data_IF_272739120301
#
_entry.id   IF_272739120301
#
_cell.length_a   1.000
_cell.length_b   1.000
_cell.length_c   1.000
_cell.angle_alpha   90.00
_cell.angle_beta   90.00
_cell.angle_gamma   90.00
#
_symmetry.space_group_name_H-M   'P 1'
#
loop_
_entity.id
_entity.type
_entity.pdbx_description
1 polymer ?
#
# COMPACT_ATOMS: atom_id res chain seq x y z
N UNK A 1 2.36 -13.75 10.84
CA UNK A 1 2.89 -12.24 11.37
C UNK A 1 1.26 -11.73 11.33
N UNK A 2 1.25 -10.65 12.95
CA UNK A 2 0.01 -10.10 12.68
C UNK A 2 0.16 -8.46 12.14
N UNK A 3 -0.38 -8.44 10.52
CA UNK A 3 -0.74 -7.85 9.43
C UNK A 3 -1.41 -5.77 10.17
N UNK A 4 -1.68 -6.40 11.24
CA UNK A 4 -2.23 -5.26 11.94
C UNK A 4 -1.62 -4.61 12.75
N UNK A 5 -0.36 -5.01 13.02
CA UNK A 5 0.82 -4.66 13.50
C UNK A 5 1.84 -3.61 12.86
N UNK A 6 1.55 -3.81 11.56
CA UNK A 6 1.95 -2.96 11.03
C UNK A 6 2.01 -1.17 9.85
N UNK A 7 0.81 -0.89 10.46
CA UNK A 7 0.22 0.53 9.91
C UNK A 7 -0.91 0.07 11.36
N UNK A 8 -0.56 1.69 11.38
CA UNK A 8 -1.22 2.53 12.82
C UNK A 8 -2.80 2.47 12.74
N UNK A 9 -3.35 2.28 10.89
CA UNK A 9 -4.31 2.68 10.53
C UNK A 9 -4.89 1.90 9.39
N UNK A 10 -6.29 1.22 9.91
CA UNK A 10 -6.49 0.08 8.50
C UNK A 10 -8.00 0.87 8.49
N UNK A 11 -8.11 1.31 7.40
CA UNK A 11 -9.45 2.01 6.22
C UNK A 11 -10.33 0.82 5.66
N UNK A 12 -11.74 0.71 5.98
CA UNK A 12 -12.60 0.27 5.01
C UNK A 12 -12.01 1.37 3.77
N UNK A 13 -13.06 0.47 2.52
CA UNK A 13 -13.02 1.35 1.25
C UNK A 13 -14.06 2.63 1.03
N UNK A 14 -14.82 2.50 1.81
CA UNK A 14 -16.00 3.71 2.01
C UNK A 14 -15.01 5.14 2.91
N UNK A 15 -14.51 4.70 3.80
CA UNK A 15 -12.78 5.81 4.73
C UNK A 15 -11.93 6.28 4.10
N UNK A 16 -11.46 5.64 2.92
CA UNK A 16 -10.49 5.67 2.29
C UNK A 16 -11.63 6.87 0.93
N UNK A 17 -12.72 6.37 0.67
CA UNK A 17 -13.34 7.45 0.14
C UNK A 17 -13.80 8.80 0.38
N UNK A 18 -13.67 8.77 1.76
CA UNK A 18 -13.65 10.34 2.29
C UNK A 18 -12.65 10.94 2.21
N UNK A 19 -11.74 10.22 2.64
CA UNK A 19 -10.11 11.42 2.66
C UNK A 19 -9.93 11.78 1.23
N UNK A 20 -10.10 11.16 0.62
CA UNK A 20 -9.65 11.35 -0.82
C UNK A 20 -10.60 12.19 -1.53
N UNK A 21 -12.07 12.56 -1.08
CA UNK A 21 -13.40 13.26 -1.79
C UNK A 21 -13.60 12.47 -2.69
N UNK A 22 -13.61 10.94 -2.97
CA UNK A 22 -14.49 10.35 -4.23
C UNK A 22 -15.12 9.35 -3.32
N UNK A 23 -15.91 8.91 -4.71
CA UNK A 23 -16.65 7.61 -4.33
C UNK A 23 -16.17 6.42 -3.84
N UNK A 24 -16.82 5.76 -3.06
CA UNK A 24 -16.48 3.99 -2.82
C UNK A 24 -16.70 3.35 -4.22
N UNK A 25 -17.34 3.80 -5.29
CA UNK A 25 -16.80 2.78 -6.43
C UNK A 25 -15.26 3.40 -6.94
N UNK A 26 -15.03 4.53 -7.26
CA UNK A 26 -13.63 5.09 -7.56
C UNK A 26 -12.51 4.91 -6.97
N UNK A 27 -12.86 4.14 -5.35
CA UNK A 27 -11.94 3.94 -4.72
C UNK A 27 -11.12 2.16 -5.09
N UNK A 28 -12.76 1.41 -5.10
CA UNK A 28 -13.30 0.58 -5.89
C UNK A 28 -11.95 0.20 -7.46
N UNK A 29 -12.22 1.16 -8.18
CA UNK A 29 -11.67 1.57 -9.56
C UNK A 29 -10.19 2.05 -9.18
N UNK A 30 -9.78 2.14 -8.22
CA UNK A 30 -8.16 2.36 -7.73
C UNK A 30 -7.63 1.33 -7.55
N UNK A 31 -8.55 0.53 -6.89
CA UNK A 31 -7.58 -1.06 -6.43
C UNK A 31 -7.56 -1.75 -7.86
N UNK A 32 -8.45 -1.94 -8.85
CA UNK A 32 -8.64 -2.46 -9.90
C UNK A 32 -7.48 -1.97 -10.70
N UNK A 33 -7.46 -0.69 -10.75
CA UNK A 33 -6.12 -0.12 -11.70
C UNK A 33 -5.15 0.06 -11.20
N UNK A 34 -4.73 -0.86 -10.01
CA UNK A 34 -3.43 -0.72 -9.41
C UNK A 34 -2.94 -0.07 -8.75
N UNK A 35 -3.37 1.14 -8.48
CA UNK A 35 -3.24 2.77 -8.26
C UNK A 35 -3.20 2.69 -6.58
N UNK A 36 -4.43 1.67 -5.79
CA UNK A 36 -4.03 1.19 -3.96
C UNK A 36 -3.97 -0.32 -4.43
N UNK A 37 -3.48 -0.60 -2.95
CA UNK A 37 -3.86 -2.11 -2.68
C UNK A 37 -4.05 -2.16 -0.78
N UNK A 38 -4.59 -3.34 -0.63
CA UNK A 38 -5.02 -3.57 0.36
C UNK A 38 -5.46 -4.80 0.71
N UNK A 39 -5.85 -5.61 1.79
CA UNK A 39 -5.72 -7.35 2.13
C UNK A 39 -7.44 -7.45 3.22
N UNK A 40 -7.55 -8.12 3.35
CA UNK A 40 -8.33 -9.00 4.11
C UNK A 40 -7.32 -9.28 5.39
N UNK A 41 -7.97 -8.58 6.74
CA UNK A 41 -7.30 -8.85 8.15
C UNK A 41 -7.61 -9.93 8.72
N UNK A 42 -6.91 -11.03 10.03
CA UNK A 42 -7.73 -11.82 10.05
C UNK A 42 -8.43 -11.12 11.17
N UNK A 43 -9.82 -11.31 11.31
CA UNK A 43 -10.45 -11.27 12.61
C UNK A 43 -11.04 -9.59 12.76
N UNK A 44 -10.99 -9.17 11.18
CA UNK A 44 -11.59 -7.78 11.09
C UNK A 44 -12.79 -7.69 9.95
N UNK A 45 -13.50 -7.77 10.03
CA UNK A 45 -14.73 -8.06 8.47
C UNK A 45 -14.49 -6.86 6.84
N UNK A 46 -14.20 -7.86 6.14
CA UNK A 46 -13.85 -7.00 4.72
C UNK A 46 -12.85 -6.57 4.26
N UNK A 47 -12.71 -5.68 3.65
CA UNK A 47 -11.40 -5.41 2.74
C UNK A 47 -10.89 -4.21 3.39
N UNK A 48 -9.50 -3.92 3.47
CA UNK A 48 -8.55 -2.99 4.37
C UNK A 48 -7.42 -2.26 3.50
N UNK A 49 -7.26 -1.16 3.64
CA UNK A 49 -6.56 -0.25 3.17
C UNK A 49 -5.62 0.19 4.49
N UNK A 50 -3.68 -0.14 4.10
CA UNK A 50 -3.01 0.75 5.02
C UNK A 50 -3.21 2.33 5.08
N UNK A 51 -3.75 3.05 6.39
CA UNK A 51 -3.56 4.29 6.30
C UNK A 51 -2.54 5.23 5.82
N UNK A 52 -1.25 4.81 6.24
CA UNK A 52 0.36 5.09 4.87
C UNK A 52 0.15 4.76 3.72
N UNK A 53 -1.03 4.29 2.66
CA UNK A 53 -0.99 4.79 1.79
C UNK A 53 -1.58 6.12 1.23
N UNK A 54 -2.12 6.69 1.77
CA UNK A 54 -2.67 7.91 1.73
C UNK A 54 -1.45 9.37 2.58
N UNK A 55 -1.63 10.64 2.22
CA UNK A 55 -1.00 11.26 2.31
C UNK A 55 -1.76 12.81 2.21
N UNK A 56 -2.49 13.30 3.13
CA UNK A 56 -3.95 13.80 2.90
C UNK A 56 -4.84 13.71 2.16
N UNK A 57 -5.40 14.11 1.10
CA UNK A 57 -6.54 13.84 0.26
C UNK A 57 -5.48 13.38 -0.90
N UNK A 58 -4.63 13.07 -0.84
CA UNK A 58 -3.99 11.77 -2.25
C UNK A 58 -3.38 10.49 -1.95
N UNK A 59 -2.79 9.62 -2.96
CA UNK A 59 -2.15 8.60 -2.57
C UNK A 59 -0.72 9.25 -2.52
N UNK A 60 0.19 8.16 -2.24
CA UNK A 60 1.51 8.19 -1.70
C UNK A 60 2.20 8.04 -3.27
N UNK A 61 3.11 9.02 -3.79
CA UNK A 61 3.81 9.27 -5.05
C UNK A 61 4.65 8.02 -5.40
N UNK A 62 4.33 7.32 -6.83
CA UNK A 62 5.07 6.00 -6.98
C UNK A 62 4.39 4.67 -6.47
N UNK A 63 3.57 4.75 -5.29
CA UNK A 63 2.85 3.27 -4.83
C UNK A 63 2.67 2.75 -6.09
N UNK A 64 1.36 3.31 -6.81
CA UNK A 64 0.88 2.55 -8.04
C UNK A 64 2.11 1.66 -8.89
N UNK A 65 3.23 2.35 -9.02
CA UNK A 65 4.71 1.89 -9.64
C UNK A 65 5.28 0.37 -9.11
N UNK A 66 5.50 0.65 -7.72
CA UNK A 66 5.66 -0.24 -6.75
C UNK A 66 4.77 -1.45 -6.48
N UNK A 67 3.61 -1.09 -6.82
CA UNK A 67 2.04 -2.04 -6.73
C UNK A 67 2.52 -3.16 -8.31
N UNK A 68 2.83 -2.37 -9.31
CA UNK A 68 2.59 -3.11 -10.68
C UNK A 68 3.93 -3.76 -10.28
N UNK A 69 4.90 -3.71 -10.19
CA UNK A 69 6.31 -4.21 -10.20
C UNK A 69 6.36 -5.51 -9.57
N UNK A 70 5.72 -5.51 -7.55
CA UNK A 70 5.69 -6.11 -7.14
C UNK A 70 4.94 -7.61 -7.56
N UNK A 71 3.78 -6.96 -8.16
CA UNK A 71 2.60 -7.77 -9.02
C UNK A 71 3.06 -8.79 -10.21
N UNK A 72 4.10 -8.09 -10.42
CA UNK A 72 4.51 -8.57 -12.05
C UNK A 72 5.72 -9.47 -11.34
N UNK A 73 6.09 -9.58 -10.37
CA UNK A 73 6.79 -10.61 -9.51
C UNK A 73 6.29 -12.01 -9.04
N UNK A 74 5.13 -11.58 -9.09
CA UNK A 74 4.26 -12.78 -8.37
C UNK A 74 3.79 -12.52 -7.58
N UNK A 75 3.87 -11.87 -6.84
CA UNK A 75 3.59 -11.47 -5.25
C UNK A 75 1.63 -10.96 -5.01
N UNK A 76 0.96 -11.51 -4.39
CA UNK A 76 0.08 -11.28 -4.06
C UNK A 76 -0.85 -9.94 -3.32
N UNK A 77 -1.78 -9.64 -3.30
CA UNK A 77 -2.00 -8.32 -2.64
C UNK A 77 -1.64 -8.29 -0.67
N UNK A 78 -1.86 -9.17 -0.01
CA UNK A 78 -1.41 -9.71 1.00
C UNK A 78 -0.06 -9.37 1.10
N UNK A 79 0.73 -10.17 0.15
CA UNK A 79 2.29 -9.82 0.50
C UNK A 79 2.94 -8.61 -0.21
N UNK A 80 1.97 -7.91 -1.15
CA UNK A 80 2.44 -6.73 -1.43
C UNK A 80 2.20 -5.50 -0.04
N UNK A 81 1.06 -5.86 0.52
CA UNK A 81 1.10 -4.65 1.52
C UNK A 81 1.76 -5.26 2.61
N UNK A 82 2.48 -6.62 3.05
CA UNK A 82 3.18 -6.95 3.55
C UNK A 82 4.64 -6.02 3.68
N UNK A 83 5.27 -6.53 2.02
CA UNK A 83 6.77 -5.47 1.69
C UNK A 83 6.07 -4.25 2.10
N UNK A 84 5.45 -4.13 1.23
CA UNK A 84 5.05 -2.14 1.32
C UNK A 84 5.42 -1.64 3.29
N UNK A 85 5.19 -2.46 3.87
CA UNK A 85 4.86 -1.69 5.43
C UNK A 85 6.24 -2.06 5.92
N UNK A 86 6.56 -3.12 5.88
CA UNK A 86 7.68 -4.38 6.51
C UNK A 86 8.74 -3.08 6.61
N UNK A 87 9.87 -3.42 7.39
CA UNK A 87 11.14 -2.75 7.27
C UNK A 87 12.21 -3.13 6.19
N UNK A 88 12.57 -2.57 5.36
CA UNK A 88 13.47 -3.22 4.30
C UNK A 88 14.48 -3.22 4.59
N UNK A 89 16.16 -3.64 4.70
CA UNK A 89 17.51 -4.11 5.00
C UNK A 89 17.89 -2.89 3.95
N UNK A 90 17.78 -2.67 2.39
CA UNK A 90 18.60 -2.21 1.98
C UNK A 90 17.58 -0.38 1.80
N UNK A 91 16.85 -0.10 2.33
CA UNK A 91 16.29 1.56 2.20
C UNK A 91 16.10 1.52 4.28
N UNK A 92 17.04 1.11 4.70
CA UNK A 92 16.99 1.03 6.29
C UNK A 92 15.56 1.48 6.64
N UNK A 93 14.36 1.31 6.25
CA UNK A 93 13.14 1.51 6.51
C UNK A 93 11.80 0.48 5.86
N UNK A 94 10.79 1.16 6.06
CA UNK A 94 9.40 0.98 5.54
C UNK A 94 9.46 0.94 4.02
N UNK A 95 9.25 0.44 2.77
CA UNK A 95 8.89 1.05 1.87
C UNK A 95 8.03 2.07 1.09
N UNK A 96 6.75 2.10 1.98
CA UNK A 96 5.90 3.25 2.11
C UNK A 96 6.54 5.19 2.64
N UNK A 97 7.27 4.43 3.79
CA UNK A 97 8.30 5.59 4.66
C UNK A 97 9.52 6.57 3.51
N UNK A 98 9.83 5.42 2.30
CA UNK A 98 10.80 5.72 1.93
C UNK A 98 9.78 6.48 0.60
N UNK A 99 8.54 5.78 -0.01
CA UNK A 99 8.31 6.33 -1.08
C UNK A 99 7.24 8.14 -0.44
N UNK A 100 6.79 7.78 1.02
CA UNK A 100 6.41 9.24 1.15
C UNK A 100 7.53 10.36 1.09
N UNK A 101 8.70 9.95 1.41
CA UNK A 101 10.12 10.81 0.90
C UNK A 101 10.71 11.29 -0.15
N UNK A 102 9.76 10.90 -1.54
CA UNK A 102 9.93 10.79 -2.93
C UNK A 102 11.28 9.85 -3.10
N UNK A 103 11.41 8.97 -2.43
CA UNK A 103 12.73 8.36 -3.02
C UNK A 103 11.97 6.98 -3.45
N UNK A 104 11.50 6.69 -4.78
CA UNK A 104 10.78 6.07 -5.92
C UNK A 104 12.17 5.18 -6.51
N UNK A 105 13.04 5.91 -6.92
CA UNK A 105 14.15 4.82 -7.01
C UNK A 105 14.26 4.12 -6.25
N UNK A 106 14.49 4.41 -4.92
CA UNK A 106 15.39 3.28 -4.07
C UNK A 106 14.70 2.48 -3.93
N UNK A 107 13.28 2.14 -3.92
CA UNK A 107 12.35 1.60 -3.60
C UNK A 107 12.11 0.42 -4.86
N UNK A 108 12.13 1.39 -6.15
CA UNK A 108 11.67 0.44 -7.31
C UNK A 108 13.63 -0.54 -7.29
N UNK A 109 14.29 -0.23 -7.42
CA UNK A 109 15.41 -0.74 -6.89
C UNK A 109 15.17 -2.40 -6.09
N UNK A 110 15.04 -1.78 -4.67
CA UNK A 110 15.01 -2.85 -3.78
C UNK A 110 14.10 -3.81 -4.42
N UNK A 111 13.04 -3.82 -4.78
CA UNK A 111 12.19 -4.76 -5.66
C UNK A 111 12.29 -5.59 -6.53
N UNK A 112 14.04 -5.66 -6.65
CA UNK A 112 14.46 -6.15 -7.83
C UNK A 112 15.26 -6.92 -7.35
N UNK A 113 15.92 -7.14 -5.74
CA UNK A 113 16.79 -7.62 -5.51
C UNK A 113 16.19 -8.85 -4.51
N UNK A 114 14.77 -8.64 -4.30
CA UNK A 114 13.81 -9.88 -3.86
C UNK A 114 13.39 -10.77 -5.33
#
# INVERSE_FOLDING_TARGET
>A
MDLRALDDEWLPLPEVANRLGLQPREVRALVRDQRLVGTRLEGVEGYRVPGSFLVGDRLVDGLRGSIIQLRDAGMDDTAIVEWLLSPHAELGEAPIRALEAGRTHAVRRAAIAD
#
